data_IF_840147972574
#
_entry.id   IF_840147972574
#
_cell.length_a   1.000
_cell.length_b   1.000
_cell.length_c   1.000
_cell.angle_alpha   90.00
_cell.angle_beta   90.00
_cell.angle_gamma   90.00
#
_symmetry.space_group_name_H-M   'P 1'
#
loop_
_entity.id
_entity.type
_entity.pdbx_description
1 polymer ?
#
# COMPACT_ATOMS: atom_id res chain seq x y z
N UNK A 1 17.90 11.82 -2.91
CA UNK A 1 17.39 10.99 -1.73
C UNK A 1 16.17 12.22 -1.65
N UNK A 2 14.62 11.26 -1.60
CA UNK A 2 13.78 12.16 -1.22
C UNK A 2 13.60 11.99 0.23
N UNK A 3 14.08 11.02 0.65
CA UNK A 3 13.77 10.63 2.25
C UNK A 3 15.05 11.12 2.73
N UNK A 4 15.99 11.46 2.48
CA UNK A 4 17.62 11.56 3.01
C UNK A 4 17.82 10.71 3.55
N UNK A 5 17.64 9.36 2.48
CA UNK A 5 17.86 8.07 3.09
C UNK A 5 18.35 7.36 1.80
N UNK A 6 19.65 6.19 2.21
CA UNK A 6 19.35 5.47 0.71
C UNK A 6 18.74 4.36 0.47
N UNK A 7 17.84 3.91 -0.68
CA UNK A 7 17.21 2.76 -0.90
C UNK A 7 17.28 1.56 -0.38
N UNK A 8 16.61 1.19 0.61
CA UNK A 8 16.88 0.05 1.75
C UNK A 8 16.97 0.37 3.20
N UNK A 9 17.39 1.33 3.44
CA UNK A 9 17.37 2.46 4.99
C UNK A 9 16.10 2.94 5.49
N UNK A 10 14.84 2.70 4.12
CA UNK A 10 13.96 3.59 4.52
C UNK A 10 12.54 2.68 5.10
N UNK A 11 12.00 3.04 6.31
CA UNK A 11 10.93 2.46 7.10
C UNK A 11 9.71 2.53 6.28
N UNK A 12 8.86 1.54 6.35
CA UNK A 12 8.11 1.28 5.37
C UNK A 12 6.48 1.19 6.71
N UNK A 13 5.65 2.13 6.59
CA UNK A 13 4.27 1.66 7.18
C UNK A 13 3.54 1.00 6.28
N UNK A 14 2.80 -0.20 6.43
CA UNK A 14 2.05 -0.89 5.93
C UNK A 14 0.12 -0.63 6.88
N UNK A 15 -0.77 0.19 5.97
CA UNK A 15 -2.08 0.19 6.78
C UNK A 15 -3.15 -1.07 6.37
N UNK A 16 -3.86 -2.16 6.76
CA UNK A 16 -4.28 -2.89 7.01
C UNK A 16 -3.75 -3.78 6.15
N UNK A 17 -3.55 -5.04 7.43
CA UNK A 17 -3.02 -6.40 7.38
C UNK A 17 -3.69 -7.46 6.61
N UNK A 18 -4.65 -7.03 5.60
CA UNK A 18 -5.43 -8.37 4.40
C UNK A 18 -4.58 -8.96 3.78
N UNK A 19 -5.40 -9.59 3.08
CA UNK A 19 -4.61 -10.01 1.65
C UNK A 19 -3.68 -9.78 0.68
N UNK A 20 -3.63 -8.58 0.61
CA UNK A 20 -3.01 -7.47 0.32
C UNK A 20 -1.67 -7.11 0.90
N UNK A 21 -1.53 -6.19 2.26
CA UNK A 21 -1.28 -5.90 2.95
C UNK A 21 0.00 -6.36 3.93
N UNK A 22 -0.91 -7.84 3.92
CA UNK A 22 0.55 -8.55 4.82
C UNK A 22 1.41 -9.07 3.75
N UNK A 23 0.85 -9.42 2.80
CA UNK A 23 2.24 -10.36 1.69
C UNK A 23 3.01 -9.27 1.28
N UNK A 24 2.39 -7.82 1.22
CA UNK A 24 3.22 -6.45 0.72
C UNK A 24 4.50 -6.40 1.89
N UNK A 25 4.06 -5.87 3.04
CA UNK A 25 4.77 -5.91 4.16
C UNK A 25 5.55 -7.21 4.51
N UNK A 26 5.72 -8.23 3.84
CA UNK A 26 6.10 -9.53 4.16
C UNK A 26 7.61 -9.20 3.14
N UNK A 27 7.02 -9.21 1.57
CA UNK A 27 7.86 -8.84 0.88
C UNK A 27 9.09 -7.84 1.05
N UNK A 28 8.43 -6.32 1.76
CA UNK A 28 9.27 -5.32 2.17
C UNK A 28 10.15 -6.00 2.82
N UNK A 29 9.83 -7.09 4.16
CA UNK A 29 10.70 -7.58 5.38
C UNK A 29 11.92 -8.41 4.64
N UNK A 30 11.35 -9.26 3.33
CA UNK A 30 12.45 -10.52 3.22
C UNK A 30 13.44 -9.66 2.53
N UNK A 31 13.36 -8.45 1.91
CA UNK A 31 14.42 -8.15 1.42
C UNK A 31 15.02 -6.85 2.34
N UNK A 32 14.87 -6.82 3.20
CA UNK A 32 16.04 -6.23 4.46
C UNK A 32 14.93 -4.58 5.10
N UNK A 33 14.05 -4.27 4.31
CA UNK A 33 13.40 -3.19 4.95
C UNK A 33 13.32 -3.63 6.61
N UNK A 34 12.96 -2.32 7.63
CA UNK A 34 11.90 -2.04 8.70
C UNK A 34 10.44 -2.01 8.23
N UNK A 35 9.84 -2.60 8.78
CA UNK A 35 8.42 -2.33 8.67
C UNK A 35 7.50 -2.68 9.51
N UNK A 36 6.54 -1.39 9.80
CA UNK A 36 5.86 -1.48 10.45
C UNK A 36 4.00 -1.90 10.26
N UNK A 37 3.62 -3.04 10.41
CA UNK A 37 2.38 -3.26 10.29
C UNK A 37 1.57 -2.39 10.96
N UNK A 38 0.12 -2.32 10.29
CA UNK A 38 -1.16 -1.44 10.97
C UNK A 38 -1.85 -1.81 10.91
N UNK A 39 -2.85 -1.89 11.73
CA UNK A 39 -4.03 -2.73 11.51
C UNK A 39 -5.53 -2.11 12.80
N UNK A 40 -6.42 -2.09 12.50
CA UNK A 40 -7.29 -1.15 13.24
C UNK A 40 -8.02 -2.37 14.47
N UNK A 41 -7.77 -3.86 14.01
CA UNK A 41 -8.07 -4.84 14.38
C UNK A 41 -7.13 -5.74 15.21
N UNK A 42 -7.76 -5.57 16.64
CA UNK A 42 -6.50 -6.48 17.45
C UNK A 42 -6.82 -7.57 17.48
N UNK A 43 -8.02 -8.15 17.19
CA UNK A 43 -7.66 -9.79 16.61
C UNK A 43 -6.82 -10.07 15.36
N UNK A 44 -6.17 -8.93 14.27
CA UNK A 44 -4.97 -9.55 13.43
C UNK A 44 -3.82 -8.79 14.08
N UNK A 45 -3.56 -7.90 14.99
CA UNK A 45 -2.56 -7.75 15.51
C UNK A 45 -1.80 -8.66 16.32
N UNK A 46 -2.68 -8.91 17.17
CA UNK A 46 -2.24 -9.82 17.84
C UNK A 46 -1.91 -11.08 17.35
N UNK A 47 -2.79 -11.51 16.25
CA UNK A 47 -2.24 -12.99 15.72
C UNK A 47 -0.84 -12.61 14.85
N UNK A 48 -0.49 -11.95 14.43
CA UNK A 48 0.52 -11.33 13.97
C UNK A 48 1.92 -11.63 15.03
N UNK A 49 1.79 -10.78 16.30
CA UNK A 49 2.67 -10.82 17.22
C UNK A 49 2.77 -12.19 17.92
N UNK A 50 1.80 -12.83 18.09
CA UNK A 50 1.82 -14.70 18.36
C UNK A 50 2.46 -14.86 17.18
N UNK A 51 2.61 -15.09 15.71
CA UNK A 51 3.55 -15.89 14.62
C UNK A 51 2.33 -15.88 14.09
N UNK A 52 1.11 -15.78 14.31
CA UNK A 52 0.22 -16.43 13.09
C UNK A 52 -0.78 -15.25 12.04
N UNK A 53 -0.81 -16.04 11.22
CA UNK A 53 -1.38 -15.26 9.86
C UNK A 53 -2.96 -15.22 10.07
N UNK A 54 -3.56 -13.89 9.76
CA UNK A 54 -4.70 -14.05 9.69
C UNK A 54 -5.46 -14.38 9.08
N UNK A 55 -4.76 -14.67 7.83
CA UNK A 55 -5.33 -15.13 6.46
C UNK A 55 -5.93 -16.47 6.53
N UNK A 56 -7.09 -16.64 6.21
CA UNK A 56 -8.08 -18.45 6.65
C UNK A 56 -7.46 -19.34 5.50
N UNK A 57 -7.45 -18.75 4.09
CA UNK A 57 -6.77 -19.83 3.19
C UNK A 57 -6.05 -19.95 2.86
N UNK A 58 -5.09 -19.47 3.49
CA UNK A 58 -3.29 -19.39 2.57
C UNK A 58 -2.46 -20.79 2.52
N UNK A 59 -2.98 -21.44 1.35
CA UNK A 59 -2.23 -22.86 0.77
C UNK A 59 -0.64 -22.99 1.38
N UNK A 60 -0.15 -21.14 1.33
CA UNK A 60 1.29 -21.14 1.91
C UNK A 60 1.01 -20.74 3.08
N UNK A 61 2.03 -21.30 3.93
CA UNK A 61 2.23 -20.72 5.11
C UNK A 61 3.21 -19.56 5.42
N UNK A 62 2.52 -18.56 5.47
CA UNK A 62 3.22 -17.46 5.67
C UNK A 62 3.87 -17.08 7.04
N UNK A 63 5.23 -17.03 7.24
CA UNK A 63 5.69 -17.30 8.04
C UNK A 63 6.00 -15.87 8.29
N UNK A 64 5.39 -15.55 9.80
CA UNK A 64 5.56 -13.93 10.41
C UNK A 64 7.02 -14.08 10.89
N UNK A 65 7.72 -12.90 10.79
CA UNK A 65 9.09 -12.76 11.63
C UNK A 65 9.24 -11.82 12.71
N UNK A 66 8.73 -12.83 13.56
CA UNK A 66 9.34 -12.79 15.19
C UNK A 66 9.73 -12.42 16.04
N UNK A 67 10.01 -11.41 16.70
CA UNK A 67 11.21 -11.31 17.13
C UNK A 67 12.26 -10.75 16.14
N UNK A 68 12.13 -10.24 14.70
CA UNK A 68 13.07 -9.54 13.62
C UNK A 68 12.87 -7.76 14.57
N UNK A 69 13.88 -7.33 14.56
CA UNK A 69 14.24 -5.92 14.82
C UNK A 69 13.75 -5.25 14.21
N UNK A 70 13.59 -5.62 12.78
CA UNK A 70 13.08 -4.97 11.51
C UNK A 70 11.50 -5.00 11.43
N UNK A 71 10.68 -5.86 12.42
CA UNK A 71 9.47 -5.97 12.06
C UNK A 71 8.30 -5.82 12.98
N UNK A 72 7.69 -5.08 13.05
CA UNK A 72 6.56 -4.85 13.96
C UNK A 72 5.16 -4.42 13.80
N UNK A 73 4.14 -4.99 14.73
CA UNK A 73 2.70 -4.89 14.61
C UNK A 73 2.14 -3.86 15.13
N UNK A 74 0.94 -2.95 15.21
CA UNK A 74 0.81 -2.34 16.21
C UNK A 74 -0.79 -1.71 15.56
N UNK A 75 -1.71 -1.34 16.39
CA UNK A 75 -3.10 -0.47 15.94
C UNK A 75 -2.68 0.84 15.92
N UNK A 76 -1.30 1.19 16.91
CA UNK A 76 -1.50 2.80 17.07
C UNK A 76 -0.42 3.67 15.78
N UNK A 77 -1.24 4.75 15.24
CA UNK A 77 -1.06 5.08 13.96
C UNK A 77 0.00 6.33 14.60
N UNK A 78 -0.18 7.07 15.96
CA UNK A 78 0.34 8.05 16.73
C UNK A 78 2.29 7.31 16.43
N UNK A 79 2.57 6.59 17.34
CA UNK A 79 4.02 6.23 16.94
C UNK A 79 4.26 5.55 15.65
N UNK A 80 3.68 5.12 14.62
CA UNK A 80 4.07 4.09 13.58
C UNK A 80 4.45 5.24 12.30
N UNK A 81 3.18 6.09 12.10
CA UNK A 81 3.08 7.00 10.94
C UNK A 81 4.47 7.78 11.19
N UNK A 82 4.82 8.99 12.15
CA UNK A 82 5.86 9.54 12.01
C UNK A 82 7.29 8.84 12.32
N UNK A 83 7.42 7.41 12.41
CA UNK A 83 8.68 6.99 11.93
C UNK A 83 8.53 6.72 10.57
N UNK A 84 7.59 6.39 9.79
CA UNK A 84 7.74 6.00 8.55
C UNK A 84 8.02 6.72 7.48
N UNK A 85 9.15 6.60 6.58
CA UNK A 85 8.92 7.13 5.36
C UNK A 85 8.47 7.38 3.79
N UNK A 86 7.96 5.83 3.82
CA UNK A 86 6.73 5.22 3.02
C UNK A 86 5.46 4.29 4.40
N UNK A 87 4.14 5.12 3.74
CA UNK A 87 3.12 4.11 4.02
C UNK A 87 2.59 4.26 3.11
N UNK A 88 1.96 2.39 3.23
CA UNK A 88 0.98 2.17 2.21
C UNK A 88 -0.17 2.10 2.57
N UNK A 89 -1.76 2.25 2.07
CA UNK A 89 -2.83 1.82 2.59
C UNK A 89 -3.21 1.23 1.46
N UNK A 90 -3.71 0.13 2.12
CA UNK A 90 -4.10 -1.50 1.56
C UNK A 90 -5.34 -1.95 2.06
N UNK A 91 -6.25 -1.29 2.39
CA UNK A 91 -7.52 -1.35 3.20
C UNK A 91 -8.52 -1.73 1.76
N UNK A 92 -9.77 -2.24 2.35
CA UNK A 92 -10.60 -3.18 1.44
C UNK A 92 -11.49 -1.93 0.98
N UNK A 93 -11.68 -2.12 -0.50
CA UNK A 93 -12.81 -1.36 -0.91
C UNK A 93 -13.71 -2.01 -1.51
N UNK A 94 -15.03 -2.15 -0.60
CA UNK A 94 -16.06 -3.19 -0.70
C UNK A 94 -16.61 -2.41 -2.35
N UNK A 95 -17.85 -3.09 -2.11
CA UNK A 95 -19.11 -2.53 -2.86
C UNK A 95 -20.53 -2.16 -2.31
N UNK A 96 -21.32 -1.05 -2.03
CA UNK A 96 -22.80 -0.67 -1.39
C UNK A 96 -23.10 -1.34 -2.28
N UNK A 97 -24.68 -2.04 -1.84
CA UNK A 97 -25.73 -2.13 -2.10
C UNK A 97 -26.15 -1.95 -3.99
N UNK A 98 -25.74 -0.59 -3.86
CA UNK A 98 -26.16 0.05 -5.36
C UNK A 98 -25.39 -0.42 -6.32
N UNK A 99 -24.28 -0.98 -6.24
CA UNK A 99 -22.85 -1.44 -6.64
C UNK A 99 -21.87 -0.51 -6.45
N UNK A 100 -22.26 0.64 -6.42
CA UNK A 100 -21.31 1.90 -5.76
C UNK A 100 -19.90 1.71 -4.97
N UNK A 101 -18.92 2.20 -5.39
CA UNK A 101 -17.85 2.01 -4.52
C UNK A 101 -17.43 2.94 -3.22
N UNK A 102 -17.50 1.81 -2.17
CA UNK A 102 -17.56 2.23 -0.88
C UNK A 102 -16.07 2.49 -0.32
N UNK A 103 -15.38 3.90 -0.38
CA UNK A 103 -14.52 4.16 0.24
C UNK A 103 -14.14 5.12 1.50
N UNK A 104 -15.29 4.27 2.62
CA UNK A 104 -15.16 4.91 3.64
C UNK A 104 -13.61 4.06 5.03
N UNK A 105 -13.71 2.95 3.79
CA UNK A 105 -12.77 2.42 4.87
C UNK A 105 -11.02 2.92 4.10
N UNK A 106 -11.30 3.58 3.01
CA UNK A 106 -9.85 4.65 2.79
C UNK A 106 -10.01 5.82 2.94
N UNK A 107 -11.08 6.80 2.91
CA UNK A 107 -10.79 7.83 3.89
C UNK A 107 -10.50 7.83 5.15
N UNK A 108 -11.14 6.89 5.99
CA UNK A 108 -10.90 6.66 7.13
C UNK A 108 -9.48 6.19 7.49
N UNK A 109 -8.74 5.28 6.75
CA UNK A 109 -7.47 5.17 7.20
C UNK A 109 -6.40 5.92 6.21
N UNK A 110 -6.98 6.78 5.03
CA UNK A 110 -6.09 8.16 4.77
C UNK A 110 -5.88 9.22 6.05
N UNK A 111 -7.65 9.51 6.58
CA UNK A 111 -7.27 10.41 7.79
C UNK A 111 -6.81 9.97 8.70
N UNK A 112 -6.34 8.48 9.45
CA UNK A 112 -5.65 8.75 10.48
C UNK A 112 -4.07 8.27 10.00
N UNK A 113 -3.63 8.33 8.74
CA UNK A 113 -2.52 8.33 8.29
C UNK A 113 -2.16 9.98 8.06
N UNK A 114 -2.80 10.57 7.94
CA UNK A 114 -2.37 12.08 7.39
C UNK A 114 -2.33 12.91 8.50
N UNK A 115 -3.23 12.71 10.05
CA UNK A 115 -3.08 13.05 11.09
C UNK A 115 -2.48 12.98 11.67
N UNK A 116 -1.18 12.11 11.99
CA UNK A 116 -0.04 11.49 12.23
C UNK A 116 1.36 11.70 11.37
N UNK A 117 0.89 12.54 10.39
CA UNK A 117 2.76 12.54 9.99
C UNK A 117 3.11 13.30 10.50
N UNK A 118 4.72 13.05 10.65
CA UNK A 118 5.31 13.84 10.78
C UNK A 118 5.63 15.42 10.02
N UNK A 119 5.37 16.60 10.48
CA UNK A 119 5.33 17.91 9.80
C UNK A 119 6.70 18.04 9.33
N UNK A 120 7.87 17.92 9.88
CA UNK A 120 8.93 18.04 10.12
C UNK A 120 9.67 17.25 9.14
N UNK A 121 9.36 16.28 8.66
CA UNK A 121 10.29 15.43 7.12
C UNK A 121 8.90 15.26 6.53
N UNK A 122 9.47 14.52 5.09
CA UNK A 122 8.84 14.18 3.94
C UNK A 122 8.13 12.49 4.21
N UNK A 123 6.83 12.42 4.68
CA UNK A 123 6.90 11.09 3.80
C UNK A 123 5.73 10.50 2.53
N UNK A 124 6.19 10.20 2.49
CA UNK A 124 5.45 9.27 0.49
C UNK A 124 4.49 8.99 1.51
N UNK A 125 2.51 8.94 0.98
CA UNK A 125 1.48 8.42 1.02
C UNK A 125 0.93 7.72 0.00
N UNK A 126 1.25 6.30 -0.21
CA UNK A 126 0.80 5.23 -1.43
C UNK A 126 -0.62 4.56 -1.42
N UNK A 127 -1.37 4.99 -1.93
CA UNK A 127 -2.38 4.70 -1.83
C UNK A 127 -2.84 2.93 -3.20
N UNK A 128 -2.74 1.85 -2.43
CA UNK A 128 -2.60 0.71 -2.73
C UNK A 128 -3.93 -0.39 -3.27
N UNK A 129 -5.18 0.08 -2.71
CA UNK A 129 -6.68 -0.35 -2.63
C UNK A 129 -7.22 0.02 -3.93
N UNK A 130 -7.72 -0.89 -4.36
CA UNK A 130 -8.78 -0.57 -5.70
C UNK A 130 -9.23 0.49 -5.58
N UNK A 131 -9.28 1.12 -6.67
CA UNK A 131 -10.08 2.78 -7.02
C UNK A 131 -10.25 3.27 -8.29
N UNK A 132 -10.76 3.96 -8.57
CA UNK A 132 -11.50 4.31 -10.12
C UNK A 132 -10.59 5.96 -10.17
N UNK A 133 -9.90 6.24 -11.42
CA UNK A 133 -9.01 7.57 -11.81
C UNK A 133 -9.17 8.37 -11.04
N UNK A 134 -8.80 9.41 -9.98
CA UNK A 134 -9.19 10.53 -9.66
C UNK A 134 -9.11 10.29 -8.20
N UNK A 135 -9.32 8.93 -7.56
CA UNK A 135 -9.90 8.86 -6.33
C UNK A 135 -8.79 9.49 -5.28
N UNK A 136 -7.44 8.61 -5.73
CA UNK A 136 -6.60 9.48 -4.75
C UNK A 136 -6.36 10.58 -4.49
N UNK A 137 -6.14 11.47 -5.43
CA UNK A 137 -5.92 12.86 -5.59
C UNK A 137 -7.45 13.61 -5.16
N UNK A 138 -9.07 12.79 -4.71
CA UNK A 138 -9.62 13.56 -4.57
C UNK A 138 -9.70 13.13 -3.26
N UNK A 139 -9.83 11.99 -2.71
CA UNK A 139 -9.85 11.73 -1.71
C UNK A 139 -8.61 11.78 -0.34
N UNK A 140 -7.43 11.79 -0.82
CA UNK A 140 -6.13 11.84 -0.18
C UNK A 140 -5.70 13.38 -0.13
N UNK A 141 -5.79 13.90 -1.27
CA UNK A 141 -5.28 15.43 -1.50
C UNK A 141 -6.52 16.45 -1.03
N UNK A 142 -7.99 16.45 -0.77
CA UNK A 142 -8.72 17.08 -0.35
C UNK A 142 -8.67 17.04 1.38
N UNK A 143 -7.88 15.74 1.85
CA UNK A 143 -7.68 15.47 3.44
C UNK A 143 -6.41 16.36 3.83
N UNK A 144 -4.74 16.06 2.49
CA UNK A 144 -4.04 17.32 2.64
C UNK A 144 -4.19 18.74 2.35
N UNK A 145 -5.05 19.12 1.58
CA UNK A 145 -5.52 20.19 1.81
C UNK A 145 -6.24 20.83 3.40
N UNK A 146 -6.81 20.28 3.65
CA UNK A 146 -7.53 20.67 4.79
C UNK A 146 -6.80 20.52 6.20
N UNK A 147 -6.00 19.73 6.02
CA UNK A 147 -4.76 19.52 7.32
C UNK A 147 -4.14 20.67 7.40
N UNK A 148 -3.64 21.46 5.90
CA UNK A 148 -2.48 22.19 5.65
C UNK A 148 -0.94 21.33 5.57
N UNK A 149 -1.36 20.17 4.76
CA UNK A 149 -0.49 19.46 4.11
C UNK A 149 0.35 19.60 3.24
N UNK A 150 1.36 20.42 2.42
CA UNK A 150 1.70 20.55 1.60
C UNK A 150 3.15 18.96 1.07
N UNK A 151 3.30 19.49 -0.27
CA UNK A 151 3.80 18.58 -1.21
C UNK A 151 5.43 18.12 -0.25
N UNK A 152 5.73 19.46 0.59
CA UNK A 152 7.26 19.11 1.38
C UNK A 152 7.03 17.86 2.43
N UNK A 153 5.69 17.98 2.82
CA UNK A 153 5.53 17.00 4.32
C UNK A 153 4.58 16.03 3.51
N UNK A 154 4.16 15.89 2.76
CA UNK A 154 3.31 14.52 2.11
C UNK A 154 3.32 14.85 0.53
N UNK A 155 4.16 13.38 -0.17
CA UNK A 155 3.69 13.43 -1.65
C UNK A 155 2.55 12.14 -1.63
N UNK A 156 1.61 12.23 -2.34
CA UNK A 156 0.65 11.39 -2.86
C UNK A 156 1.30 10.39 -4.23
N UNK A 157 0.92 8.92 -4.10
CA UNK A 157 1.56 8.49 -5.01
C UNK A 157 0.29 7.35 -4.63
N UNK A 158 -0.23 6.60 -5.97
CA UNK A 158 -1.12 5.55 -6.38
C UNK A 158 0.42 4.45 -6.93
N UNK A 159 -0.34 2.68 -6.60
CA UNK A 159 0.59 1.93 -6.57
C UNK A 159 -0.70 0.66 -6.69
N UNK A 160 -1.11 0.41 -7.96
CA UNK A 160 -2.18 -0.75 -7.66
C UNK A 160 -1.48 -1.95 -7.51
N UNK A 161 -2.01 -2.87 -6.42
CA UNK A 161 -1.63 -4.38 -6.41
C UNK A 161 -2.58 -5.35 -7.63
N UNK A 162 -1.02 -5.92 -7.83
CA UNK A 162 -2.10 -7.11 -8.97
C UNK A 162 -1.92 -8.46 -8.77
N UNK A 163 -1.63 -8.96 -7.62
CA UNK A 163 -2.01 -9.99 -7.78
C UNK A 163 -3.15 -10.40 -6.82
N UNK A 164 -3.62 -11.52 -7.66
CA UNK A 164 -4.75 -12.13 -7.36
C UNK A 164 -5.34 -12.92 -6.05
N UNK A 165 -6.07 -12.33 -5.25
CA UNK A 165 -6.41 -13.16 -3.86
C UNK A 165 -6.32 -14.46 -4.41
N UNK A 166 -6.03 -15.33 -3.40
CA UNK A 166 -6.17 -16.91 -3.32
C UNK A 166 -4.65 -17.54 -4.63
N UNK A 167 -3.86 -16.71 -5.26
CA UNK A 167 -2.78 -17.39 -6.16
C UNK A 167 -1.92 -16.92 -5.35
N UNK A 168 -0.98 -17.99 -4.45
CA UNK A 168 -0.43 -18.12 -3.79
C UNK A 168 0.88 -18.81 -4.67
N UNK A 169 0.95 -19.44 -5.55
CA UNK A 169 1.60 -19.71 -7.15
C UNK A 169 2.55 -18.46 -7.24
N UNK A 170 1.87 -17.26 -7.56
CA UNK A 170 1.98 -15.95 -8.21
C UNK A 170 1.45 -14.62 -6.89
N UNK A 171 2.85 -14.60 -6.05
CA UNK A 171 3.10 -13.85 -5.27
C UNK A 171 3.54 -12.66 -5.98
N UNK A 172 3.79 -11.63 -5.18
CA UNK A 172 4.12 -9.49 -5.46
C UNK A 172 5.29 -9.93 -6.22
N UNK A 173 6.27 -10.91 -6.28
CA UNK A 173 7.51 -11.13 -6.61
C UNK A 173 7.16 -11.59 -8.04
N UNK A 174 6.39 -12.09 -8.83
CA UNK A 174 5.78 -12.50 -9.78
C UNK A 174 5.25 -11.07 -10.90
N UNK A 175 4.86 -10.31 -10.08
CA UNK A 175 4.31 -9.27 -10.42
C UNK A 175 4.47 -7.89 -10.99
N UNK A 176 4.30 -7.56 -12.12
CA UNK A 176 5.19 -6.03 -12.31
C UNK A 176 4.30 -5.01 -11.78
N UNK A 177 4.90 -3.87 -11.40
CA UNK A 177 4.44 -2.64 -10.66
C UNK A 177 4.59 -1.74 -11.45
N UNK A 178 3.61 -0.87 -11.34
CA UNK A 178 3.62 0.88 -11.68
C UNK A 178 3.28 1.68 -10.61
N UNK A 179 3.86 2.49 -10.74
CA UNK A 179 3.95 4.05 -9.70
C UNK A 179 3.36 5.62 -10.38
N UNK A 180 2.00 5.64 -9.83
CA UNK A 180 1.35 7.21 -10.59
C UNK A 180 1.91 7.94 -9.12
N UNK A 181 2.61 9.14 -9.53
CA UNK A 181 2.68 10.24 -8.48
C UNK A 181 2.69 11.43 -9.52
N UNK A 182 2.67 12.84 -8.91
CA UNK A 182 2.80 13.95 -9.44
C UNK A 182 4.19 14.69 -9.55
N UNK A 183 5.00 14.03 -8.52
CA UNK A 183 6.49 14.50 -8.02
C UNK A 183 6.88 13.69 -8.76
N UNK A 184 7.85 13.28 -10.06
CA UNK A 184 8.56 12.83 -10.43
C UNK A 184 9.94 12.30 -10.16
N UNK A 185 10.19 12.78 -8.89
CA UNK A 185 11.29 12.13 -8.71
C UNK A 185 11.03 11.59 -7.11
N UNK A 186 10.05 11.54 -6.59
CA UNK A 186 9.66 11.09 -5.30
C UNK A 186 9.16 9.56 -6.24
N UNK A 187 7.72 9.80 -7.19
CA UNK A 187 7.88 8.71 -8.02
C UNK A 187 8.32 7.82 -8.50
N UNK A 188 9.53 8.20 -8.79
CA UNK A 188 10.75 7.54 -10.02
C UNK A 188 11.61 6.60 -8.50
N UNK A 189 11.85 7.01 -7.26
CA UNK A 189 12.21 6.51 -6.21
C UNK A 189 11.16 5.38 -5.73
N UNK A 190 10.21 5.83 -5.55
CA UNK A 190 8.95 4.61 -5.07
C UNK A 190 9.00 3.41 -5.90
N UNK A 191 9.19 3.82 -7.65
CA UNK A 191 9.13 2.59 -8.37
C UNK A 191 10.92 1.59 -7.84
N UNK A 192 11.27 2.58 -7.55
CA UNK A 192 12.96 1.80 -7.50
C UNK A 192 12.42 0.81 -6.28
N UNK A 193 12.06 1.59 -5.21
CA UNK A 193 11.45 1.20 -3.80
C UNK A 193 10.95 -0.32 -4.05
N UNK A 194 9.87 -0.26 -5.15
CA UNK A 194 8.96 -1.53 -5.46
C UNK A 194 9.50 -2.52 -6.55
N UNK A 195 10.67 -1.90 -6.94
CA UNK A 195 11.60 -2.83 -7.63
C UNK A 195 12.52 -3.63 -6.62
N UNK A 196 12.39 -3.63 -5.53
CA UNK A 196 13.05 -4.64 -4.55
C UNK A 196 11.98 -6.09 -4.15
N UNK A 197 10.83 -5.61 -4.49
CA UNK A 197 10.34 -6.94 -3.98
C UNK A 197 9.64 -7.62 -4.97
N UNK A 198 9.57 -7.12 -6.15
CA UNK A 198 9.48 -7.93 -7.31
C UNK A 198 10.37 -8.20 -8.34
N UNK A 199 10.47 -9.68 -9.34
CA UNK A 199 11.56 -10.11 -9.73
C UNK A 199 11.02 -9.38 -11.24
N UNK A 200 10.43 -8.97 -11.63
CA UNK A 200 9.62 -7.95 -12.58
C UNK A 200 9.85 -6.70 -12.77
N UNK A 201 9.28 -5.81 -13.37
CA UNK A 201 9.18 -4.47 -13.92
C UNK A 201 8.61 -3.46 -12.85
N UNK A 202 9.53 -2.34 -12.12
CA UNK A 202 8.29 -1.56 -11.66
C UNK A 202 8.69 -0.35 -11.94
N UNK A 203 7.86 0.39 -12.85
CA UNK A 203 8.04 1.32 -13.87
C UNK A 203 6.96 3.00 -13.01
N UNK A 204 7.47 3.73 -13.01
CA UNK A 204 6.92 5.33 -12.51
C UNK A 204 6.49 5.59 -14.31
N UNK A 205 4.76 6.05 -13.69
CA UNK A 205 4.21 5.89 -15.14
C UNK A 205 3.61 7.66 -15.29
N UNK A 206 3.99 8.41 -14.64
CA UNK A 206 3.71 9.66 -14.24
C UNK A 206 2.08 9.99 -13.23
N UNK A 207 1.35 10.89 -13.79
CA UNK A 207 0.20 11.14 -12.59
C UNK A 207 -0.62 9.58 -12.03
N UNK A 208 -1.21 9.99 -10.99
CA UNK A 208 -1.60 8.71 -10.07
C UNK A 208 -2.69 8.62 -11.03
N UNK A 209 -3.57 9.19 -11.52
CA UNK A 209 -4.61 8.69 -12.52
C UNK A 209 -4.42 7.76 -13.74
N UNK A 210 -3.15 7.81 -14.36
CA UNK A 210 -2.74 6.48 -15.27
C UNK A 210 -2.59 5.46 -14.29
N UNK A 211 -2.07 5.44 -12.91
CA UNK A 211 -1.96 4.03 -12.51
C UNK A 211 -3.16 3.44 -12.47
N UNK A 212 -3.63 4.58 -11.65
CA UNK A 212 -5.48 3.68 -11.51
C UNK A 212 -6.55 3.39 -12.37
N UNK A 213 -5.90 4.49 -13.86
CA UNK A 213 -6.99 3.73 -15.19
C UNK A 213 -5.83 2.42 -15.26
N UNK A 214 -5.38 2.24 -15.39
CA UNK A 214 -4.61 0.97 -15.43
C UNK A 214 -5.10 -0.09 -14.76
N UNK A 215 -4.75 0.06 -13.79
CA UNK A 215 -5.77 -0.99 -12.69
C UNK A 215 -7.25 -1.35 -13.16
N UNK A 216 -7.95 -0.50 -13.84
CA UNK A 216 -9.53 -0.39 -13.99
C UNK A 216 -9.68 -1.23 -15.44
N UNK A 217 -8.68 -0.24 -16.45
CA UNK A 217 -8.06 -1.16 -17.71
C UNK A 217 -8.03 -2.81 -17.74
N UNK A 218 -7.17 -3.03 -16.82
CA UNK A 218 -6.54 -4.80 -16.54
C UNK A 218 -7.68 -5.42 -15.51
N UNK A 219 -8.60 -5.06 -15.24
CA UNK A 219 -9.95 -6.03 -14.55
C UNK A 219 -10.65 -5.78 -15.55
N UNK A 220 -11.39 -4.97 -16.37
CA UNK A 220 -12.23 -5.11 -17.14
C UNK A 220 -11.88 -5.46 -18.73
N UNK A 221 -10.68 -5.91 -18.84
CA UNK A 221 -10.25 -6.58 -19.92
C UNK A 221 -10.57 -8.31 -19.28
N UNK A 222 -9.85 -8.70 -18.62
CA UNK A 222 -9.79 -9.82 -17.42
C UNK A 222 -11.65 -10.17 -17.76
N UNK A 223 -12.19 -9.40 -17.07
CA UNK A 223 -14.06 -9.63 -17.24
C UNK A 223 -14.60 -9.88 -18.42
N UNK A 224 -14.03 -9.58 -19.58
CA UNK A 224 -14.51 -9.26 -21.05
C UNK A 224 -14.00 -10.82 -21.75
N UNK A 225 -12.51 -10.74 -21.32
CA UNK A 225 -11.72 -12.15 -21.54
C UNK A 225 -12.62 -13.66 -20.94
N UNK A 226 -12.68 -13.83 -19.22
CA UNK A 226 -13.96 -14.48 -19.02
C UNK A 226 -15.22 -14.69 -19.31
N UNK A 227 -15.70 -13.66 -19.95
CA UNK A 227 -17.38 -13.36 -20.32
C UNK A 227 -17.19 -14.48 -22.03
N UNK A 228 -16.19 -14.01 -22.62
CA UNK A 228 -16.19 -14.60 -24.19
C UNK A 228 -15.59 -16.36 -24.38
N UNK A 229 -14.88 -16.54 -22.78
CA UNK A 229 -14.79 -18.01 -22.64
C UNK A 229 -15.46 -18.52 -22.24
N UNK A 230 -16.75 -18.16 -21.23
CA UNK A 230 -18.04 -18.80 -21.14
C UNK A 230 -19.05 -19.02 -22.48
#
# INVERSE_FOLDING_TARGET
MVFGKNIGDETICVVGLGYVGLPTAMAFHSVGFRVIGVDVSDRVVNKLNDGESPLIDSSSVIEIPVGSNRWSVTSDFEKSVPESDVVLITVPTPVNPDNSPNLEYVKSAARSVLENVDRNRRTAVVLESTVYPGVTRKVLGELCESMGLNNEIVTLAYCPERVNPGDFERGIESVSQIVGCDDQVVGSQLARLFAKITNESSTYVGKMEVAEASKLIENVQRDIDIALAN
#
